data_IF_718187377919
#
_entry.id   IF_718187377919
#
_cell.length_a   1.000
_cell.length_b   1.000
_cell.length_c   1.000
_cell.angle_alpha   90.00
_cell.angle_beta   90.00
_cell.angle_gamma   90.00
#
_symmetry.space_group_name_H-M   'P 1'
#
loop_
_entity.id
_entity.type
_entity.pdbx_description
1 polymer ?
#
# COMPACT_ATOMS: atom_id res chain seq x y z
N UNK A 1 -3.41 2.35 -21.27
CA UNK A 1 -2.16 1.33 -20.41
C UNK A 1 -3.39 0.42 -21.34
N UNK A 2 -2.85 -1.20 -21.69
CA UNK A 2 -2.75 -2.29 -21.90
C UNK A 2 -4.11 -2.80 -20.91
N UNK A 3 -5.34 -3.83 -21.62
CA UNK A 3 -6.11 -4.13 -20.71
C UNK A 3 -5.33 -5.51 -19.62
N UNK A 4 -4.35 -5.88 -19.93
CA UNK A 4 -3.03 -6.92 -19.24
C UNK A 4 -2.45 -6.59 -18.11
N UNK A 5 -1.49 -4.62 -18.63
CA UNK A 5 -1.24 -4.29 -17.61
C UNK A 5 -2.08 -4.06 -16.60
N UNK A 6 -3.45 -3.95 -16.56
CA UNK A 6 -4.34 -3.60 -15.31
C UNK A 6 -4.65 -4.75 -14.81
N UNK A 7 -4.54 -6.27 -15.34
CA UNK A 7 -4.98 -7.40 -14.46
C UNK A 7 -3.62 -7.39 -13.58
N UNK A 8 -2.51 -7.29 -14.30
CA UNK A 8 -1.08 -7.49 -13.80
C UNK A 8 -1.26 -6.57 -12.36
N UNK A 9 -1.07 -5.37 -12.62
CA UNK A 9 -0.95 -4.60 -11.58
C UNK A 9 -2.41 -4.81 -10.45
N UNK A 10 -3.21 -4.82 -10.68
CA UNK A 10 -4.45 -5.74 -9.23
C UNK A 10 -4.15 -6.98 -9.16
N UNK A 11 -3.33 -7.60 -9.67
CA UNK A 11 -2.96 -9.17 -9.05
C UNK A 11 -1.65 -9.16 -8.31
N UNK A 12 -1.05 -8.19 -8.77
CA UNK A 12 0.21 -7.68 -7.88
C UNK A 12 -0.33 -7.33 -6.31
N UNK A 13 -0.94 -6.15 -6.37
CA UNK A 13 -1.86 -5.62 -5.14
C UNK A 13 -2.32 -6.19 -4.91
N UNK A 14 -3.09 -7.52 -4.76
CA UNK A 14 -3.73 -8.68 -4.19
C UNK A 14 -2.70 -9.63 -3.52
N UNK A 15 -1.64 -10.35 -4.52
CA UNK A 15 -0.56 -10.89 -3.82
C UNK A 15 0.12 -10.51 -2.37
N UNK A 16 0.11 -9.11 -2.32
CA UNK A 16 0.81 -8.76 -1.41
C UNK A 16 -0.01 -8.59 -0.03
N UNK A 17 -1.17 -8.85 0.31
CA UNK A 17 -2.40 -9.80 1.40
C UNK A 17 -1.87 -10.96 1.39
N UNK A 18 -1.62 -12.32 0.46
CA UNK A 18 -1.30 -13.26 0.69
C UNK A 18 0.19 -13.36 1.33
N UNK A 19 0.65 -12.38 0.67
CA UNK A 19 2.67 -12.98 0.98
C UNK A 19 2.66 -12.29 2.51
N UNK A 20 2.28 -11.02 2.67
CA UNK A 20 2.11 -10.33 4.13
C UNK A 20 1.70 -11.29 5.32
N UNK A 21 0.61 -12.03 4.74
CA UNK A 21 -0.27 -12.73 5.26
C UNK A 21 0.64 -14.18 5.76
N UNK A 22 1.59 -14.67 5.16
CA UNK A 22 2.64 -15.95 5.11
C UNK A 22 3.41 -15.52 6.18
N UNK A 23 3.96 -14.12 6.31
CA UNK A 23 4.87 -13.79 7.05
C UNK A 23 4.70 -13.88 8.12
N UNK A 24 3.78 -13.24 8.62
CA UNK A 24 2.67 -12.99 9.30
C UNK A 24 2.73 -14.41 10.61
N UNK A 25 2.09 -15.06 9.72
CA UNK A 25 1.82 -16.33 10.28
C UNK A 25 1.29 -16.69 11.78
N UNK A 26 1.73 -17.17 12.30
CA UNK A 26 1.31 -17.32 13.80
C UNK A 26 2.69 -16.83 14.65
N UNK A 27 2.74 -15.84 14.36
CA UNK A 27 3.75 -14.41 14.55
C UNK A 27 3.07 -14.17 16.06
N UNK A 28 1.74 -14.05 16.34
CA UNK A 28 1.37 -13.46 17.36
C UNK A 28 1.55 -12.09 17.86
N UNK A 29 1.47 -11.36 18.87
CA UNK A 29 1.72 -9.98 18.91
C UNK A 29 3.45 -9.76 19.50
N UNK A 30 3.64 -10.79 19.81
CA UNK A 30 5.40 -10.54 20.53
C UNK A 30 6.43 -10.78 19.19
N UNK A 31 6.77 -9.37 18.34
CA UNK A 31 7.86 -9.35 17.64
C UNK A 31 8.36 -8.27 18.06
N UNK A 32 9.84 -8.61 18.62
CA UNK A 32 10.72 -7.90 19.31
C UNK A 32 11.19 -7.10 18.14
N UNK A 33 11.43 -5.28 18.61
CA UNK A 33 11.61 -4.49 18.09
C UNK A 33 13.37 -4.41 17.98
N UNK A 34 13.69 -4.09 16.79
CA UNK A 34 15.59 -3.99 16.27
C UNK A 34 15.55 -2.69 16.45
N UNK A 35 16.27 -2.21 17.46
CA UNK A 35 16.43 -0.46 18.22
C UNK A 35 17.41 0.33 16.78
N UNK A 36 16.62 1.39 16.38
CA UNK A 36 16.94 2.16 15.49
C UNK A 36 16.07 1.45 13.72
N UNK A 37 15.32 0.96 14.10
CA UNK A 37 14.07 0.58 12.72
C UNK A 37 12.96 0.59 13.06
N UNK A 38 12.28 0.69 11.94
CA UNK A 38 10.45 0.00 11.99
C UNK A 38 10.88 -1.10 12.63
N UNK A 39 9.85 -1.14 13.80
CA UNK A 39 8.58 -2.46 14.18
C UNK A 39 7.96 -2.92 13.16
N UNK A 40 7.73 -3.95 13.25
CA UNK A 40 6.72 -4.79 11.84
C UNK A 40 5.25 -3.87 12.33
N UNK A 41 4.71 -3.86 13.45
CA UNK A 41 3.76 -2.81 13.51
C UNK A 41 4.20 -1.90 12.97
N UNK A 42 5.04 -0.63 13.18
CA UNK A 42 5.28 0.27 12.37
C UNK A 42 5.34 0.36 11.11
N UNK A 43 5.51 -1.14 10.38
CA UNK A 43 5.42 -0.78 9.35
C UNK A 43 3.89 -1.31 8.33
N UNK A 44 3.26 -2.12 9.27
CA UNK A 44 1.83 -2.24 9.27
C UNK A 44 1.00 -0.88 8.92
N UNK A 45 1.18 -0.39 10.44
CA UNK A 45 0.51 1.01 10.54
C UNK A 45 0.80 1.89 9.55
N UNK A 46 2.43 2.00 8.96
CA UNK A 46 2.48 2.97 7.70
C UNK A 46 1.79 2.72 6.60
N UNK A 47 1.76 1.37 5.61
CA UNK A 47 0.78 0.53 4.91
C UNK A 47 -0.52 0.64 4.95
N UNK A 48 -1.32 0.50 6.05
CA UNK A 48 -2.26 1.20 6.35
C UNK A 48 -2.50 2.74 5.67
N UNK A 49 -1.84 3.72 6.46
CA UNK A 49 -1.90 4.90 6.12
C UNK A 49 -1.83 5.40 4.65
N UNK A 50 -0.09 4.50 4.07
CA UNK A 50 -0.49 4.93 3.18
C UNK A 50 -1.63 4.59 1.53
N UNK A 51 -2.12 3.11 2.24
CA UNK A 51 -3.12 3.08 1.50
C UNK A 51 -4.60 3.58 1.89
N UNK A 52 -4.91 4.29 2.53
CA UNK A 52 -5.87 5.50 3.34
C UNK A 52 -5.62 6.64 1.99
N UNK A 53 -3.97 6.87 2.12
CA UNK A 53 -3.74 8.48 0.59
C UNK A 53 -3.63 7.81 -0.72
N UNK A 54 -3.47 6.60 -1.27
CA UNK A 54 -3.61 6.01 -2.27
C UNK A 54 -5.09 6.07 -2.54
N UNK A 55 -5.83 5.26 -2.33
CA UNK A 55 -6.80 5.09 -1.96
C UNK A 55 -8.11 6.64 -2.13
N UNK A 56 -7.38 8.07 -1.59
CA UNK A 56 -8.08 8.62 -1.57
C UNK A 56 -7.46 9.48 -2.82
N UNK A 57 -6.61 9.67 -3.11
CA UNK A 57 -5.84 9.98 -4.82
C UNK A 57 -6.75 9.94 -6.02
N UNK A 58 -6.68 8.25 -5.64
CA UNK A 58 -7.81 7.44 -7.12
C UNK A 58 -9.20 7.81 -7.00
N UNK A 59 -9.61 7.94 -5.92
CA UNK A 59 -11.16 8.65 -6.00
C UNK A 59 -10.88 9.86 -6.52
N UNK A 60 -9.82 10.43 -6.05
CA UNK A 60 -9.97 11.87 -6.38
C UNK A 60 -9.52 12.09 -7.65
N UNK A 61 -9.10 11.54 -8.59
CA UNK A 61 -8.89 11.63 -9.89
C UNK A 61 -9.59 11.07 -10.21
N UNK A 62 -10.25 10.19 -10.52
CA UNK A 62 -11.42 9.65 -10.95
C UNK A 62 -12.98 10.84 -11.18
N UNK A 63 -13.05 11.38 -9.85
CA UNK A 63 -13.90 12.46 -9.52
C UNK A 63 -13.82 13.56 -10.20
N UNK A 64 -12.65 14.23 -10.21
CA UNK A 64 -12.03 15.47 -10.61
C UNK A 64 -11.21 15.24 -11.53
N UNK A 65 -11.33 16.53 -12.68
CA UNK A 65 -10.19 16.62 -14.00
C UNK A 65 -9.05 17.12 -13.48
N UNK A 66 -7.92 16.35 -13.48
CA UNK A 66 -6.92 16.95 -13.30
C UNK A 66 -6.41 17.60 -11.72
N UNK A 67 -6.87 17.15 -10.59
CA UNK A 67 -6.77 17.36 -9.73
C UNK A 67 -5.48 17.56 -8.56
N UNK A 68 -5.15 18.99 -8.12
CA UNK A 68 -4.16 19.13 -7.53
C UNK A 68 -4.32 18.28 -5.84
N UNK A 69 -2.69 17.58 -6.02
CA UNK A 69 -2.88 17.11 -4.51
C UNK A 69 -1.56 16.88 -3.81
N UNK A 70 -1.07 16.64 -2.78
CA UNK A 70 0.22 16.76 -2.47
C UNK A 70 0.46 15.35 -1.12
N UNK A 71 1.83 15.31 -1.21
CA UNK A 71 2.41 14.35 -0.32
C UNK A 71 2.55 15.04 0.70
N UNK A 72 2.04 14.14 1.71
CA UNK A 72 1.81 14.33 3.55
C UNK A 72 2.80 14.29 3.85
N UNK A 73 3.20 14.68 5.09
CA UNK A 73 4.25 14.32 6.12
C UNK A 73 3.73 12.51 6.52
N UNK A 74 4.71 11.78 6.67
CA UNK A 74 4.75 10.83 7.66
C UNK A 74 4.30 11.18 9.36
N UNK A 75 2.94 10.78 9.58
CA UNK A 75 2.61 10.98 10.95
C UNK A 75 3.58 9.73 11.66
N UNK A 76 3.18 9.49 12.89
CA UNK A 76 3.57 8.42 13.97
C UNK A 76 2.87 7.13 13.79
N UNK A 77 3.75 6.24 13.84
CA UNK A 77 3.42 4.73 13.18
C UNK A 77 3.35 4.10 13.93
N UNK A 78 3.07 4.57 15.24
CA UNK A 78 2.99 3.58 16.90
C UNK A 78 1.69 3.58 17.34
N UNK A 79 0.58 4.28 16.59
CA UNK A 79 -1.02 4.07 17.39
C UNK A 79 -1.70 2.48 17.30
N UNK A 80 -1.21 1.78 16.87
CA UNK A 80 -1.97 0.51 16.95
C UNK A 80 -1.16 -1.01 16.51
N UNK A 81 -1.56 -2.05 17.36
CA UNK A 81 -0.41 -3.08 17.31
C UNK A 81 -0.43 -3.64 16.17
N UNK A 82 0.31 -4.69 15.54
CA UNK A 82 0.85 -5.46 14.74
C UNK A 82 -0.73 -5.92 14.14
N UNK A 83 -1.27 -7.02 14.90
CA UNK A 83 -2.31 -7.53 14.16
C UNK A 83 -3.65 -6.66 13.85
N UNK A 84 -3.60 -5.19 14.40
CA UNK A 84 -4.69 -4.26 14.14
C UNK A 84 -4.52 -3.46 13.19
N UNK A 85 -3.57 -3.33 13.00
CA UNK A 85 -3.02 -2.96 11.55
C UNK A 85 -3.12 -3.49 10.45
N UNK A 86 -2.66 -4.50 10.70
CA UNK A 86 -2.65 -6.02 9.53
C UNK A 86 -4.08 -6.30 9.23
N UNK A 87 -4.87 -6.36 9.94
CA UNK A 87 -6.60 -6.34 10.29
C UNK A 87 -7.08 -5.41 9.27
N UNK A 88 -7.13 -3.90 9.44
CA UNK A 88 -7.55 -3.01 8.94
C UNK A 88 -6.82 -2.88 7.59
N UNK A 89 -5.69 -3.13 7.02
CA UNK A 89 -5.00 -3.11 5.89
C UNK A 89 -5.38 -3.70 5.16
N UNK A 90 -5.81 -5.32 5.22
CA UNK A 90 -6.16 -6.10 4.55
C UNK A 90 -7.69 -6.06 4.20
N UNK A 91 -8.45 -5.65 4.75
CA UNK A 91 -9.80 -5.02 5.01
C UNK A 91 -9.90 -4.23 3.58
N UNK A 92 -9.07 -2.92 3.81
CA UNK A 92 -9.11 -1.69 3.03
C UNK A 92 -8.26 -1.91 1.76
N UNK A 93 -7.57 -2.74 1.76
CA UNK A 93 -6.47 -3.33 0.59
C UNK A 93 -7.68 -4.44 -0.45
N UNK A 94 -8.33 -5.12 0.08
CA UNK A 94 -9.23 -5.55 -0.32
C UNK A 94 -10.68 -4.69 -0.96
N UNK A 95 -11.05 -3.80 -0.19
CA UNK A 95 -11.93 -2.48 -0.75
C UNK A 95 -11.46 -2.22 -1.98
N UNK A 96 -9.98 -1.86 -1.82
CA UNK A 96 -9.08 -0.87 -3.28
C UNK A 96 -9.36 -1.95 -4.33
N UNK A 97 -8.74 -3.13 -4.08
CA UNK A 97 -8.98 -4.22 -5.21
C UNK A 97 -10.32 -4.00 -5.77
N UNK A 98 -11.60 -4.36 -5.00
CA UNK A 98 -12.72 -3.93 -5.81
C UNK A 98 -12.85 -2.91 -6.38
N UNK A 99 -12.37 -1.31 -5.89
CA UNK A 99 -12.25 0.02 -6.72
C UNK A 99 -11.41 -0.17 -7.85
N UNK A 100 -10.39 -0.78 -7.66
CA UNK A 100 -9.52 -1.04 -9.24
C UNK A 100 -10.22 -2.01 -10.34
N UNK A 101 -10.66 -3.32 -10.43
CA UNK A 101 -11.77 -3.65 -10.53
C UNK A 101 -12.31 -2.96 -11.67
N UNK A 102 -13.17 -2.19 -10.96
CA UNK A 102 -14.25 -1.52 -11.11
C UNK A 102 -14.46 -0.32 -12.51
N UNK A 103 -12.56 0.20 -12.37
CA UNK A 103 -12.35 1.19 -13.47
C UNK A 103 -12.31 0.92 -14.81
N UNK A 104 -12.78 1.64 -15.65
CA UNK A 104 -13.11 1.59 -17.14
C UNK A 104 -10.90 1.27 -17.34
N UNK A 105 -10.77 0.80 -19.02
CA UNK A 105 -9.78 1.48 -19.48
C UNK A 105 -9.30 2.50 -19.44
N UNK A 106 -10.45 3.39 -19.85
CA UNK A 106 -9.96 5.02 -20.18
C UNK A 106 -9.69 5.56 -18.84
N UNK A 107 -10.33 5.42 -17.55
CA UNK A 107 -9.68 5.94 -16.54
C UNK A 107 -8.35 5.65 -15.91
N UNK A 108 -8.04 4.38 -15.94
CA UNK A 108 -6.80 4.51 -15.84
C UNK A 108 -5.41 5.42 -16.08
N UNK A 109 -6.07 5.96 -16.89
CA UNK A 109 -5.35 6.96 -17.81
C UNK A 109 -5.27 8.05 -17.23
N UNK A 110 -6.41 8.35 -16.19
CA UNK A 110 -6.87 9.92 -15.65
C UNK A 110 -5.88 10.31 -15.01
N UNK A 111 -5.30 11.79 -15.11
CA UNK A 111 -4.43 12.18 -14.32
C UNK A 111 -4.70 13.74 -13.42
N UNK A 112 -3.70 13.61 -12.70
CA UNK A 112 -3.36 14.70 -11.71
C UNK A 112 -1.77 15.11 -11.14
N UNK A 113 -2.05 16.43 -10.54
CA UNK A 113 -0.78 16.65 -10.17
C UNK A 113 -0.37 15.94 -8.51
N UNK A 114 0.75 15.80 -8.25
CA UNK A 114 1.03 15.42 -7.04
C UNK A 114 2.35 15.83 -6.46
N UNK A 115 2.38 17.10 -5.65
CA UNK A 115 3.41 17.75 -5.09
C UNK A 115 4.02 16.93 -4.38
N UNK A 116 5.18 16.91 -4.72
CA UNK A 116 6.18 17.35 -5.33
C UNK A 116 6.67 16.84 -6.64
N UNK A 117 6.08 15.17 -6.85
CA UNK A 117 6.56 14.85 -8.09
C UNK A 117 6.24 14.72 -9.34
N UNK A 118 5.26 15.86 -9.69
CA UNK A 118 4.42 16.17 -10.67
C UNK A 118 3.26 15.67 -11.02
N UNK A 119 3.49 15.25 -12.49
CA UNK A 119 2.25 14.81 -13.18
C UNK A 119 2.16 13.19 -12.66
N UNK A 120 0.91 12.89 -12.77
CA UNK A 120 0.92 11.71 -12.50
C UNK A 120 -1.05 10.86 -12.65
N UNK A 121 -0.47 9.83 -13.41
CA UNK A 121 -2.12 8.78 -14.07
C UNK A 121 -2.20 7.66 -13.10
N UNK A 122 -3.41 7.54 -12.64
CA UNK A 122 -3.96 6.70 -11.78
C UNK A 122 -3.16 5.05 -11.97
N UNK A 123 -2.64 4.73 -13.46
CA UNK A 123 -1.72 3.98 -13.86
C UNK A 123 -0.78 3.79 -12.71
N UNK A 124 -0.05 5.32 -13.21
CA UNK A 124 1.34 5.60 -12.73
C UNK A 124 1.02 5.15 -11.02
N UNK A 125 0.12 5.85 -10.30
CA UNK A 125 0.34 5.82 -8.72
C UNK A 125 0.02 4.18 -8.55
N UNK A 126 -0.68 3.21 -9.12
CA UNK A 126 -0.61 1.98 -8.62
C UNK A 126 0.74 1.52 -8.73
N UNK A 127 1.14 1.36 -10.01
CA UNK A 127 2.58 0.76 -10.29
C UNK A 127 3.36 0.87 -9.04
N UNK A 128 3.07 2.84 -8.32
CA UNK A 128 4.50 2.89 -7.22
C UNK A 128 4.06 2.35 -6.46
N UNK A 129 2.68 2.01 -6.11
CA UNK A 129 1.77 1.25 -4.63
C UNK A 129 2.25 -0.46 -5.28
N UNK A 130 2.35 -0.97 -6.40
CA UNK A 130 2.80 -2.09 -6.01
C UNK A 130 4.40 -2.40 -5.52
N UNK A 131 5.17 -1.70 -6.20
CA UNK A 131 6.47 -1.13 -5.81
C UNK A 131 6.86 -1.24 -4.33
N UNK A 132 6.05 -0.02 -3.87
CA UNK A 132 6.18 0.34 -2.43
C UNK A 132 5.49 -0.97 -1.16
N UNK A 133 4.84 -1.74 -1.85
CA UNK A 133 4.42 -3.12 -1.06
C UNK A 133 5.84 -4.15 -1.14
N UNK A 134 6.48 -3.93 -2.18
CA UNK A 134 7.60 -4.98 -2.19
C UNK A 134 8.96 -4.65 -1.57
N UNK A 135 8.34 -3.54 -1.44
CA UNK A 135 9.29 -2.82 -0.60
C UNK A 135 9.56 -2.73 1.04
N UNK A 136 8.34 -2.35 1.50
CA UNK A 136 7.86 -3.09 2.66
C UNK A 136 7.59 -4.61 2.85
N UNK A 137 7.39 -5.78 1.92
CA UNK A 137 7.49 -7.09 2.30
C UNK A 137 8.71 -7.69 2.33
N UNK A 138 9.78 -6.67 1.67
CA UNK A 138 10.68 -7.57 1.96
C UNK A 138 11.29 -6.81 3.16
N UNK A 139 11.09 -5.59 3.51
CA UNK A 139 11.66 -5.29 4.85
C UNK A 139 10.95 -5.70 6.01
N UNK A 140 9.45 -6.23 6.12
CA UNK A 140 9.04 -7.39 6.95
C UNK A 140 9.32 -8.83 7.14
N UNK A 141 10.13 -9.47 6.13
CA UNK A 141 10.68 -10.37 5.53
C UNK A 141 12.01 -10.37 6.38
N UNK A 142 12.72 -9.25 6.02
CA UNK A 142 14.17 -9.10 7.00
C UNK A 142 13.92 -9.59 8.63
N UNK A 143 12.52 -8.66 8.78
CA UNK A 143 12.64 -8.31 10.54
C UNK A 143 12.20 -9.38 11.61
N UNK A 144 11.78 -10.40 10.48
CA UNK A 144 11.36 -12.19 10.98
C UNK A 144 13.06 -12.87 10.95
N UNK A 145 13.43 -12.89 9.68
CA UNK A 145 14.68 -13.28 9.46
C UNK A 145 15.68 -13.07 11.04
N UNK A 146 15.85 -11.67 11.26
CA UNK A 146 16.93 -11.57 12.33
C UNK A 146 16.59 -12.10 13.83
N UNK A 147 14.92 -12.20 13.52
CA UNK A 147 14.62 -13.27 14.90
C UNK A 147 14.88 -14.44 15.22
N UNK A 148 15.85 -15.25 14.03
CA UNK A 148 15.99 -16.79 13.78
C UNK A 148 17.36 -16.62 14.18
N UNK A 149 18.50 -15.88 14.44
CA UNK A 149 19.71 -15.62 14.43
C UNK A 149 20.13 -15.70 16.19
#
# INVERSE_FOLDING_TARGET
>A
MAFDEAADLIGSCGATLDTIGLLLGDLGEEVEETPGAWSIAEILNHLLDTEHRYIGRVRKMRRELTPKMRIMPDPDYTKLTALKAWTQFYELRKRHLRLLRSLEPAEWKRSGTLTPVGKVSIAGLIRHMAAHDAMHTAQIARRLSGRQS
#
